data_IF_569029865907
#
_entry.id   IF_569029865907
#
_cell.length_a   1.000
_cell.length_b   1.000
_cell.length_c   1.000
_cell.angle_alpha   90.00
_cell.angle_beta   90.00
_cell.angle_gamma   90.00
#
_symmetry.space_group_name_H-M   'P 1'
#
loop_
_entity.id
_entity.type
_entity.pdbx_description
1 polymer ?
#
# COMPACT_ATOMS: atom_id res chain seq x y z
N UNK A 1 -10.90 -23.29 -2.79
CA UNK A 1 -10.10 -22.75 -3.43
C UNK A 1 -8.53 -23.45 -2.76
N UNK A 2 -7.80 -23.98 -3.32
CA UNK A 2 -6.76 -24.99 -2.69
C UNK A 2 -5.63 -24.13 -1.88
N UNK A 3 -5.38 -24.64 -1.03
CA UNK A 3 -4.16 -23.55 0.06
C UNK A 3 -3.07 -24.26 -0.56
N UNK A 4 -2.70 -22.95 -0.98
CA UNK A 4 -0.76 -23.10 -1.28
C UNK A 4 0.40 -22.87 -0.08
N UNK A 5 1.74 -22.90 0.06
CA UNK A 5 2.72 -23.15 0.77
C UNK A 5 2.51 -21.43 0.66
N UNK A 6 2.17 -20.55 -0.30
CA UNK A 6 2.34 -18.87 -0.38
C UNK A 6 0.87 -18.24 0.61
N UNK A 7 0.40 -19.07 1.13
CA UNK A 7 -1.02 -18.54 1.76
C UNK A 7 -0.96 -17.90 3.10
N UNK A 8 0.35 -18.15 3.82
CA UNK A 8 0.55 -17.33 4.93
C UNK A 8 1.51 -15.95 4.66
N UNK A 9 2.30 -16.41 3.80
CA UNK A 9 3.49 -14.93 3.13
C UNK A 9 2.14 -13.99 3.09
N UNK A 10 1.25 -14.36 1.88
CA UNK A 10 0.43 -13.43 1.18
C UNK A 10 -0.85 -12.54 2.31
N UNK A 11 -0.83 -13.78 3.13
CA UNK A 11 -1.55 -12.84 4.17
C UNK A 11 -1.22 -11.88 4.93
N UNK A 12 0.50 -12.07 5.48
CA UNK A 12 1.32 -11.34 6.15
C UNK A 12 1.93 -9.87 5.15
N UNK A 13 2.07 -9.56 3.99
CA UNK A 13 1.95 -8.69 2.65
C UNK A 13 0.94 -8.19 2.96
N UNK A 14 -0.49 -8.79 2.57
CA UNK A 14 -1.99 -7.67 2.68
C UNK A 14 -2.10 -7.33 3.99
N UNK A 15 -1.82 -7.45 5.17
CA UNK A 15 -1.72 -6.70 6.36
C UNK A 15 -0.68 -5.57 6.25
N UNK A 16 0.56 -5.69 5.90
CA UNK A 16 1.14 -4.83 5.50
C UNK A 16 0.60 -3.37 4.70
N UNK A 17 0.24 -3.91 3.62
CA UNK A 17 -0.26 -3.19 2.68
C UNK A 17 -1.49 -2.44 3.06
N UNK A 18 -2.60 -3.20 4.09
CA UNK A 18 -3.69 -2.42 4.45
C UNK A 18 -3.23 -1.32 5.70
N UNK A 19 -1.79 -1.67 6.67
CA UNK A 19 -1.27 -1.06 7.51
C UNK A 19 -0.68 0.21 6.84
N UNK A 20 -0.44 0.52 5.67
CA UNK A 20 0.63 1.64 4.94
C UNK A 20 -0.56 2.13 4.37
N UNK A 21 -1.61 2.13 3.82
CA UNK A 21 -2.51 2.40 3.16
C UNK A 21 -3.44 3.37 4.20
N UNK A 22 -3.20 2.54 5.34
CA UNK A 22 -3.93 3.93 7.13
C UNK A 22 -3.00 4.36 7.44
N UNK A 23 -1.47 4.44 7.73
CA UNK A 23 -0.53 5.05 7.97
C UNK A 23 -0.56 6.93 6.62
N UNK A 24 -1.03 6.52 5.34
CA UNK A 24 -0.88 7.38 3.89
C UNK A 24 -1.95 8.55 4.39
N UNK A 25 -3.02 7.73 4.54
CA UNK A 25 -4.34 8.47 4.75
C UNK A 25 -3.95 9.17 6.00
N UNK A 26 -3.65 8.62 7.26
CA UNK A 26 -3.09 9.89 8.15
C UNK A 26 -2.13 11.26 8.18
N UNK A 27 -1.34 10.53 7.17
CA UNK A 27 -0.35 11.97 6.62
C UNK A 27 -0.77 12.53 5.60
N UNK A 28 -1.62 12.38 4.46
CA UNK A 28 -2.69 12.99 4.04
C UNK A 28 -3.66 14.43 5.01
N UNK A 29 -4.22 13.75 5.93
CA UNK A 29 -5.38 14.51 6.71
C UNK A 29 -4.30 15.43 7.50
N UNK A 30 -3.13 15.08 8.14
CA UNK A 30 -2.56 16.12 8.51
C UNK A 30 -1.70 17.25 7.63
N UNK A 31 -1.39 16.56 6.29
CA UNK A 31 -0.71 17.93 5.59
C UNK A 31 -2.19 18.84 5.33
N UNK A 32 -3.36 17.98 5.10
CA UNK A 32 -4.64 18.57 4.65
C UNK A 32 -4.94 20.02 5.73
N UNK A 33 -4.80 19.46 7.16
CA UNK A 33 -4.45 20.35 8.54
C UNK A 33 -3.93 21.34 8.05
N UNK A 34 -2.46 21.66 8.07
CA UNK A 34 -1.59 22.03 8.04
C UNK A 34 -1.55 23.05 7.07
N UNK A 35 -2.17 22.75 6.01
CA UNK A 35 -2.26 23.52 4.81
C UNK A 35 -3.52 24.58 5.25
N UNK A 36 -4.65 24.01 6.09
CA UNK A 36 -5.46 24.88 6.18
C UNK A 36 -5.28 26.09 7.50
N UNK A 37 -4.44 25.60 8.01
CA UNK A 37 -3.67 26.59 9.20
C UNK A 37 -2.87 27.56 8.43
N UNK A 38 -1.83 27.23 7.30
CA UNK A 38 -1.39 28.19 6.53
C UNK A 38 -2.47 29.36 5.89
N UNK A 39 -3.16 28.83 5.58
CA UNK A 39 -4.04 29.25 4.83
C UNK A 39 -4.90 30.75 5.94
N UNK A 40 -5.30 30.29 7.23
CA UNK A 40 -5.83 31.09 8.41
C UNK A 40 -4.58 32.33 8.92
N UNK A 41 -3.51 31.70 8.52
CA UNK A 41 -2.37 32.73 8.80
C UNK A 41 -2.04 33.57 8.08
N UNK A 42 -2.34 33.20 6.52
CA UNK A 42 -2.05 34.29 5.52
C UNK A 42 -2.95 35.16 5.80
N UNK A 43 -4.25 34.58 5.69
CA UNK A 43 -5.58 35.69 6.04
C UNK A 43 -5.35 36.24 7.04
N UNK A 44 -5.26 36.14 7.91
CA UNK A 44 -4.93 36.67 9.26
C UNK A 44 -3.70 37.80 9.27
N UNK A 45 -2.67 37.77 8.23
CA UNK A 45 -1.62 38.86 8.41
C UNK A 45 -2.10 39.40 7.15
N UNK A 46 -2.69 39.11 6.46
CA UNK A 46 -3.05 40.40 5.20
C UNK A 46 -4.31 41.12 5.77
N UNK A 47 -5.24 40.84 6.70
CA UNK A 47 -6.22 41.65 7.09
C UNK A 47 -5.23 42.98 8.51
N UNK A 48 -4.50 41.94 9.28
CA UNK A 48 -3.68 42.92 10.43
C UNK A 48 -2.84 43.79 9.42
N UNK A 49 -1.99 43.27 8.21
CA UNK A 49 -1.30 44.35 7.28
C UNK A 49 -2.43 45.43 6.74
N UNK A 50 -3.95 45.31 6.39
CA UNK A 50 -4.78 45.98 6.21
C UNK A 50 -4.95 47.39 7.13
N UNK A 51 -5.03 46.71 8.25
CA UNK A 51 -5.41 47.69 9.67
C UNK A 51 -4.21 48.72 9.64
N UNK A 52 -2.68 47.85 9.65
CA UNK A 52 -1.59 48.84 10.34
C UNK A 52 -1.49 49.47 9.30
N UNK A 53 -1.74 49.33 8.20
CA UNK A 53 -2.21 50.73 6.98
C UNK A 53 -2.56 51.75 6.95
N UNK A 54 -3.89 51.53 7.86
CA UNK A 54 -4.72 52.87 8.24
C UNK A 54 -4.22 53.45 9.30
N UNK A 55 -3.21 53.04 10.11
CA UNK A 55 -3.11 53.69 11.05
C UNK A 55 -1.39 52.97 11.72
N UNK A 56 -0.02 54.16 11.70
CA UNK A 56 0.96 53.83 11.80
C UNK A 56 1.61 53.35 13.26
N UNK A 57 0.21 53.70 14.03
CA UNK A 57 0.58 54.00 15.51
C UNK A 57 0.24 52.51 15.87
N UNK A 58 -0.18 51.65 15.02
CA UNK A 58 -0.94 50.36 15.78
C UNK A 58 -0.23 49.20 15.15
N UNK A 59 1.07 49.52 14.26
CA UNK A 59 2.06 48.57 14.02
C UNK A 59 2.25 47.77 15.15
N UNK A 60 1.96 46.62 15.13
CA UNK A 60 2.49 45.26 16.18
C UNK A 60 3.50 44.56 15.67
N UNK A 61 4.79 45.18 16.12
CA UNK A 61 5.97 44.18 15.19
C UNK A 61 6.08 42.84 16.49
N UNK A 62 5.67 42.58 17.27
CA UNK A 62 6.06 41.48 18.08
C UNK A 62 4.75 40.41 17.46
N UNK A 63 3.89 40.93 17.33
CA UNK A 63 2.63 40.33 16.32
C UNK A 63 2.73 39.38 14.91
N UNK A 64 3.88 40.50 14.15
CA UNK A 64 4.27 40.08 13.47
C UNK A 64 5.39 38.92 12.98
N UNK A 65 6.37 39.03 13.53
CA UNK A 65 7.48 38.20 14.23
C UNK A 65 6.88 36.64 15.12
N UNK A 66 5.82 36.81 15.57
CA UNK A 66 4.96 35.87 16.05
C UNK A 66 4.57 35.01 14.85
N UNK A 67 3.90 35.97 13.96
CA UNK A 67 3.00 34.86 12.60
C UNK A 67 4.07 34.57 11.83
N UNK A 68 5.69 34.79 11.48
CA UNK A 68 6.56 34.91 10.86
C UNK A 68 6.80 33.13 11.46
N UNK A 69 7.14 33.65 12.31
CA UNK A 69 7.63 32.22 13.39
C UNK A 69 6.62 31.39 13.21
N UNK A 70 5.52 31.27 13.16
CA UNK A 70 4.51 30.38 13.22
C UNK A 70 4.40 30.00 11.79
N UNK A 71 4.51 30.80 10.50
CA UNK A 71 4.48 29.82 8.84
C UNK A 71 5.60 29.35 8.99
N UNK A 72 7.12 29.54 9.70
CA UNK A 72 8.27 28.64 9.24
C UNK A 72 7.94 27.57 9.79
N UNK A 73 7.33 27.47 11.12
CA UNK A 73 7.16 26.33 11.62
C UNK A 73 6.36 25.24 10.83
N UNK A 74 5.10 25.96 10.44
CA UNK A 74 4.07 25.43 9.69
C UNK A 74 4.73 24.67 8.17
N UNK A 75 5.05 25.65 7.36
CA UNK A 75 6.77 24.67 6.74
C UNK A 75 7.60 23.89 6.80
N UNK A 76 8.16 23.62 7.94
CA UNK A 76 8.55 22.73 8.03
C UNK A 76 8.16 21.58 8.85
N UNK A 77 7.04 21.75 9.23
CA UNK A 77 5.75 20.47 9.50
C UNK A 77 5.44 19.93 8.59
N UNK A 78 5.28 20.97 7.26
CA UNK A 78 4.69 20.62 5.83
C UNK A 78 5.71 19.00 5.11
N UNK A 79 6.82 20.06 5.28
CA UNK A 79 8.54 19.25 4.91
C UNK A 79 8.30 18.11 5.39
N UNK A 80 8.58 17.69 6.74
CA UNK A 80 8.45 16.76 7.52
C UNK A 80 7.41 15.58 7.05
N UNK A 81 5.84 16.13 6.86
CA UNK A 81 5.03 15.13 6.64
C UNK A 81 5.01 14.88 5.21
N UNK A 82 5.39 15.51 4.59
CA UNK A 82 5.44 15.64 2.79
C UNK A 82 6.66 14.32 3.11
N UNK A 83 7.87 14.22 3.72
CA UNK A 83 9.20 13.53 3.97
C UNK A 83 8.15 11.95 4.41
N UNK A 84 7.01 11.87 5.48
CA UNK A 84 7.49 10.80 5.62
C UNK A 84 6.03 10.14 4.88
N UNK A 85 5.04 10.95 4.28
CA UNK A 85 4.20 10.75 3.30
C UNK A 85 4.88 9.51 2.39
N UNK A 86 6.00 10.39 1.55
CA UNK A 86 7.02 9.92 0.31
C UNK A 86 7.32 7.88 0.93
N UNK A 87 8.33 8.31 1.96
CA UNK A 87 8.55 6.85 2.79
C UNK A 87 7.68 5.81 3.06
N UNK A 88 6.31 6.20 3.29
CA UNK A 88 4.88 5.22 3.50
C UNK A 88 4.72 5.13 1.67
N UNK A 89 4.73 5.59 1.14
CA UNK A 89 4.09 5.30 -0.51
C UNK A 89 5.49 4.30 -0.57
N UNK A 90 6.69 4.59 -0.68
CA UNK A 90 7.88 3.82 -1.44
C UNK A 90 7.66 2.92 -0.52
N UNK A 91 7.50 2.21 0.71
CA UNK A 91 7.17 1.10 1.67
C UNK A 91 5.79 0.02 1.11
N UNK A 92 5.41 1.29 0.92
CA UNK A 92 3.53 0.45 0.30
C UNK A 92 3.61 -0.29 -1.17
N UNK A 93 4.19 0.18 -2.26
CA UNK A 93 5.24 0.06 -3.21
C UNK A 93 5.71 -1.33 -3.26
N UNK A 94 7.04 -1.28 -2.36
CA UNK A 94 7.59 -2.35 -1.86
C UNK A 94 6.98 -3.69 -1.59
N UNK A 95 5.88 -3.32 -0.73
CA UNK A 95 4.70 -4.46 -0.20
C UNK A 95 3.88 -4.68 -1.13
N UNK A 96 3.62 -4.11 -1.99
CA UNK A 96 2.69 -4.86 -3.07
C UNK A 96 2.94 -5.13 -3.61
N UNK A 97 4.40 -5.29 -5.02
CA UNK A 97 5.45 -5.62 -5.54
C UNK A 97 5.98 -7.02 -4.74
N UNK A 98 6.42 -7.00 -3.84
CA UNK A 98 6.49 -8.35 -3.11
C UNK A 98 4.83 -9.11 -2.82
N UNK A 99 3.88 -8.78 -2.81
CA UNK A 99 2.24 -9.54 -2.44
C UNK A 99 2.38 -10.10 -3.96
N UNK A 100 2.31 -9.15 -5.29
CA UNK A 100 2.18 -9.59 -6.80
C UNK A 100 3.15 -10.70 -7.18
N UNK A 101 4.37 -10.64 -6.83
CA UNK A 101 5.19 -12.21 -6.82
C UNK A 101 4.71 -13.11 -6.00
N UNK A 102 4.53 -12.90 -4.63
CA UNK A 102 3.78 -13.94 -4.26
C UNK A 102 2.72 -14.88 -4.62
N UNK A 103 1.67 -13.95 -4.71
CA UNK A 103 0.37 -14.31 -6.09
C UNK A 103 0.83 -14.73 -7.01
N UNK A 104 1.71 -14.19 -7.92
CA UNK A 104 1.99 -15.62 -9.02
C UNK A 104 2.54 -16.53 -8.79
N UNK A 105 3.66 -16.68 -7.81
CA UNK A 105 4.30 -18.49 -7.37
C UNK A 105 3.19 -19.10 -6.70
N UNK A 106 1.96 -18.33 -6.41
CA UNK A 106 0.91 -19.58 -5.98
C UNK A 106 0.00 -19.85 -7.27
N UNK A 107 -0.07 -18.91 -7.85
CA UNK A 107 -0.78 -19.75 -9.06
C UNK A 107 -0.29 -20.19 -9.97
N UNK A 108 0.91 -20.33 -9.95
CA UNK A 108 1.71 -21.51 -10.74
C UNK A 108 1.92 -22.27 -9.96
N UNK A 109 1.73 -22.59 -8.80
CA UNK A 109 1.97 -24.02 -7.61
C UNK A 109 0.41 -24.42 -8.29
N UNK A 110 -0.62 -23.36 -8.42
CA UNK A 110 -2.08 -24.36 -8.10
C UNK A 110 -1.93 -25.01 -9.66
N UNK A 111 -1.63 -24.21 -10.65
CA UNK A 111 -1.64 -24.87 -12.17
C UNK A 111 -0.92 -26.21 -12.17
N UNK A 112 0.62 -26.30 -11.43
CA UNK A 112 0.69 -27.25 -11.52
C UNK A 112 0.63 -28.50 -11.04
N UNK A 113 -0.31 -28.21 -9.47
CA UNK A 113 -1.18 -29.33 -9.00
C UNK A 113 -2.02 -30.00 -9.82
N UNK A 114 -2.55 -28.91 -9.98
CA UNK A 114 -4.20 -29.13 -11.03
C UNK A 114 -3.52 -30.35 -12.56
N UNK A 115 -2.25 -29.73 -13.05
CA UNK A 115 -1.88 -30.73 -14.32
C UNK A 115 -1.25 -32.12 -13.60
N UNK A 116 -0.19 -31.72 -12.37
CA UNK A 116 -0.29 -33.03 -11.59
C UNK A 116 -2.07 -34.38 -11.90
N UNK A 117 -2.46 -34.01 -11.13
CA UNK A 117 -3.76 -34.22 -10.75
C UNK A 117 -3.63 -35.18 -11.67
N UNK A 118 -4.09 -34.63 -13.31
CA UNK A 118 -4.77 -34.69 -14.06
C UNK A 118 -4.04 -35.71 -15.00
N UNK A 119 -2.52 -35.65 -15.01
CA UNK A 119 -2.09 -36.53 -15.45
C UNK A 119 -1.85 -38.10 -14.79
N UNK A 120 -1.90 -37.31 -13.49
CA UNK A 120 -2.16 -39.29 -12.17
C UNK A 120 -3.23 -39.68 -12.41
N UNK A 121 -4.50 -39.11 -12.77
CA UNK A 121 -5.66 -39.49 -13.18
C UNK A 121 -5.91 -40.42 -14.29
N UNK A 122 -4.76 -39.89 -15.62
CA UNK A 122 -4.53 -40.69 -16.71
C UNK A 122 -4.07 -41.79 -16.66
N UNK A 123 -2.57 -41.63 -16.03
CA UNK A 123 -2.04 -42.53 -16.05
C UNK A 123 -2.71 -43.97 -15.10
N UNK A 124 -3.34 -43.46 -14.42
CA UNK A 124 -3.81 -44.42 -13.80
C UNK A 124 -5.16 -45.54 -14.92
N UNK A 125 -5.97 -44.50 -15.14
CA UNK A 125 -6.71 -45.22 -16.60
C UNK A 125 -5.74 -45.95 -17.56
N UNK A 126 -4.90 -45.72 -17.69
CA UNK A 126 -4.05 -45.97 -18.86
C UNK A 126 -3.29 -47.84 -17.93
N UNK A 127 -2.88 -47.82 -17.00
CA UNK A 127 -2.42 -48.88 -16.55
C UNK A 127 -3.70 -49.72 -16.17
N UNK A 128 -4.92 -49.27 -16.11
CA UNK A 128 -5.94 -50.42 -15.93
C UNK A 128 -6.33 -51.06 -17.53
N UNK A 129 -6.51 -50.02 -18.57
CA UNK A 129 -6.53 -50.52 -19.79
C UNK A 129 -5.21 -51.89 -20.17
N UNK A 130 -3.96 -50.98 -19.49
CA UNK A 130 -3.21 -52.02 -19.96
C UNK A 130 -3.11 -53.66 -19.29
N UNK A 131 -3.23 -53.21 -18.07
CA UNK A 131 -3.93 -54.71 -17.07
C UNK A 131 -4.68 -55.49 -18.04
N UNK A 132 -6.21 -54.62 -18.54
CA UNK A 132 -7.12 -55.52 -19.06
C UNK A 132 -6.72 -56.33 -20.21
N UNK A 133 -6.06 -55.25 -21.20
CA UNK A 133 -5.38 -56.30 -22.48
C UNK A 133 -4.46 -57.60 -22.28
N UNK A 134 -3.57 -56.87 -21.50
CA UNK A 134 -3.01 -58.27 -20.74
C UNK A 134 -3.23 -59.60 -20.41
N UNK A 135 -4.26 -59.94 -19.54
CA UNK A 135 -5.17 -60.33 -19.16
C UNK A 135 -6.48 -61.29 -20.20
N UNK A 136 -6.61 -59.94 -21.28
CA UNK A 136 -7.55 -60.42 -22.42
C UNK A 136 -6.83 -61.78 -23.20
N UNK A 137 -4.95 -61.50 -23.88
CA UNK A 137 -4.30 -61.90 -24.35
C UNK A 137 -4.09 -63.31 -23.83
N UNK A 138 -3.93 -63.54 -22.13
CA UNK A 138 -3.42 -64.74 -21.61
C UNK A 138 -4.47 -65.41 -21.29
N UNK A 139 -6.00 -65.36 -21.83
CA UNK A 139 -7.28 -66.17 -21.91
C UNK A 139 -6.76 -66.71 -23.37
N UNK A 140 -6.55 -66.11 -24.17
CA UNK A 140 -6.64 -66.37 -25.64
C UNK A 140 -5.73 -67.50 -26.22
N UNK A 141 -4.54 -67.39 -25.19
CA UNK A 141 -3.11 -68.41 -25.98
C UNK A 141 -3.05 -69.65 -24.59
#
# INVERSE_FOLDING_TARGET
MMKTPYDAAMRIRRREIDTAQVAINIQINQLVQIESHHSDVDHTLAKEAEIAAGDHALSSHAYMERMRMLRERLAAERDEADVRLGRLRTTALAAYGDFKAIESAADTYRDDETRKAANGEQGHMDDMAATAVVRRLRRWG
#
